data_IF_655384465797
#
_entry.id   IF_655384465797
#
_cell.length_a   1.000
_cell.length_b   1.000
_cell.length_c   1.000
_cell.angle_alpha   90.00
_cell.angle_beta   90.00
_cell.angle_gamma   90.00
#
_symmetry.space_group_name_H-M   'P 1'
#
loop_
_entity.id
_entity.type
_entity.pdbx_description
1 polymer ?
#
# COMPACT_ATOMS: atom_id res chain seq x y z
N UNK A 1 10.40 4.54 9.20
CA UNK A 1 8.86 4.54 8.98
C UNK A 1 8.84 3.22 7.72
N UNK A 2 8.33 2.10 8.91
CA UNK A 2 7.81 0.85 8.42
C UNK A 2 6.46 1.06 8.02
N UNK A 3 6.09 1.79 6.83
CA UNK A 3 4.79 2.16 6.42
C UNK A 3 5.00 1.68 4.95
N UNK A 4 4.52 0.63 4.42
CA UNK A 4 4.92 -0.24 3.09
C UNK A 4 4.25 0.44 1.93
N UNK A 5 2.81 1.35 2.18
CA UNK A 5 2.58 2.26 0.69
C UNK A 5 1.65 3.44 1.22
N UNK A 6 2.13 4.63 1.19
CA UNK A 6 1.37 5.71 0.77
C UNK A 6 0.42 6.28 0.02
N UNK A 7 -0.82 6.23 0.03
CA UNK A 7 -2.08 7.05 -0.84
C UNK A 7 -2.80 7.83 -0.43
N UNK A 8 -2.60 9.12 -1.17
CA UNK A 8 -3.02 10.08 -0.83
C UNK A 8 -4.13 10.69 -1.84
N UNK A 9 -5.64 10.64 -1.45
CA UNK A 9 -6.44 11.37 -2.29
C UNK A 9 -6.14 12.71 -2.63
N UNK A 10 -6.54 13.09 -3.88
CA UNK A 10 -6.48 14.37 -4.38
C UNK A 10 -7.23 15.27 -4.04
N UNK A 11 -8.54 14.63 -3.30
CA UNK A 11 -9.52 15.66 -2.81
C UNK A 11 -9.20 15.87 -1.64
N UNK A 12 -8.57 15.29 -0.51
CA UNK A 12 -8.25 15.16 0.72
C UNK A 12 -6.83 16.53 0.70
N UNK A 13 -5.69 16.43 -0.23
CA UNK A 13 -4.83 17.69 -0.46
C UNK A 13 -5.66 18.83 -0.56
N UNK A 14 -6.84 18.82 -1.39
CA UNK A 14 -7.17 20.34 -1.83
C UNK A 14 -8.33 20.68 -0.70
N UNK A 15 -9.06 20.06 0.45
CA UNK A 15 -9.74 20.32 1.72
C UNK A 15 -8.85 20.38 2.54
N UNK A 16 -7.45 19.56 2.95
CA UNK A 16 -6.96 19.91 4.09
C UNK A 16 -5.63 20.74 3.80
N UNK A 17 -5.20 20.56 2.88
CA UNK A 17 -3.80 21.22 2.72
C UNK A 17 -3.77 23.48 2.28
N UNK A 18 -3.08 24.10 2.91
CA UNK A 18 -2.72 25.55 2.45
C UNK A 18 -1.95 25.26 0.86
N UNK A 19 -1.99 26.29 0.63
CA UNK A 19 -0.92 26.43 -0.74
C UNK A 19 0.65 26.31 -0.60
N UNK A 20 0.75 26.57 0.75
CA UNK A 20 2.29 26.47 1.18
C UNK A 20 2.41 25.26 1.00
N UNK A 21 1.68 24.24 1.52
CA UNK A 21 1.93 22.51 2.07
C UNK A 21 1.78 21.97 0.76
N UNK A 22 0.39 22.76 -0.18
CA UNK A 22 1.03 22.04 -1.59
C UNK A 22 1.92 21.99 -2.46
N UNK A 23 2.31 22.96 -2.66
CA UNK A 23 3.56 23.16 -3.12
C UNK A 23 4.92 22.70 -2.64
N UNK A 24 5.12 22.57 -0.81
CA UNK A 24 5.91 21.27 -0.62
C UNK A 24 5.51 20.46 -0.89
N UNK A 25 4.55 19.68 -0.77
CA UNK A 25 4.33 18.52 -1.59
C UNK A 25 4.50 18.28 -2.44
N UNK A 26 4.57 19.23 -3.61
CA UNK A 26 4.76 19.07 -5.23
C UNK A 26 6.48 18.74 -5.37
N UNK A 27 6.85 19.65 -4.36
CA UNK A 27 8.22 19.75 -4.07
C UNK A 27 9.06 18.65 -4.02
N UNK A 28 8.25 17.76 -2.85
CA UNK A 28 9.10 16.55 -2.32
C UNK A 28 8.76 15.22 -3.53
N UNK A 29 7.59 15.43 -3.81
CA UNK A 29 6.95 14.41 -5.37
C UNK A 29 8.02 14.43 -6.01
N UNK A 30 8.48 15.81 -6.73
CA UNK A 30 9.31 16.04 -7.91
C UNK A 30 10.67 15.35 -7.44
N UNK A 31 11.15 15.76 -6.20
CA UNK A 31 12.33 15.41 -5.70
C UNK A 31 13.00 13.77 -5.66
N UNK A 32 11.45 13.03 -5.46
CA UNK A 32 11.89 11.96 -5.25
C UNK A 32 11.82 10.89 -7.12
N UNK A 33 10.46 11.62 -7.47
CA UNK A 33 10.78 11.27 -8.74
C UNK A 33 12.12 10.93 -9.54
N UNK A 34 12.39 12.65 -9.48
CA UNK A 34 13.90 12.77 -10.45
C UNK A 34 15.27 12.25 -9.48
N UNK A 35 15.56 12.02 -8.39
CA UNK A 35 16.27 10.59 -7.47
C UNK A 35 16.25 8.90 -8.23
N UNK A 36 14.61 9.02 -8.26
CA UNK A 36 14.58 7.43 -9.21
C UNK A 36 14.84 7.71 -10.19
N UNK A 37 14.78 8.57 -10.99
CA UNK A 37 15.26 8.17 -12.69
C UNK A 37 16.93 8.33 -12.92
N UNK A 38 17.58 8.81 -11.74
CA UNK A 38 19.24 9.00 -11.25
C UNK A 38 18.92 7.33 -11.53
N UNK A 39 18.47 6.61 -10.50
CA UNK A 39 18.52 5.43 -10.41
C UNK A 39 18.15 4.10 -11.34
N UNK A 40 17.75 4.64 -12.69
CA UNK A 40 17.04 4.14 -13.92
C UNK A 40 15.74 3.34 -13.79
N UNK A 41 15.27 4.14 -12.16
CA UNK A 41 13.74 3.74 -12.27
C UNK A 41 12.64 4.46 -12.55
N UNK A 42 11.55 4.20 -12.88
CA UNK A 42 10.42 5.11 -13.33
C UNK A 42 9.80 6.07 -12.13
N UNK A 43 9.70 7.10 -12.87
CA UNK A 43 9.59 8.46 -11.79
C UNK A 43 8.35 8.31 -10.84
N UNK A 44 7.00 7.82 -11.41
CA UNK A 44 5.90 7.74 -11.15
C UNK A 44 5.60 6.55 -11.31
N UNK A 45 5.14 6.22 -9.68
CA UNK A 45 4.57 4.97 -10.06
C UNK A 45 3.57 4.75 -10.03
N UNK A 46 2.51 4.17 -11.15
CA UNK A 46 1.02 4.11 -11.47
C UNK A 46 0.69 3.33 -10.77
N UNK A 47 -0.36 3.21 -9.62
CA UNK A 47 -0.81 2.29 -9.04
C UNK A 47 -2.34 2.21 -8.99
N UNK A 48 -2.79 1.48 -9.25
CA UNK A 48 -4.04 0.61 -9.40
C UNK A 48 -4.94 0.77 -7.77
N UNK A 49 -5.68 2.29 -7.58
CA UNK A 49 -6.32 2.52 -6.10
C UNK A 49 -7.87 1.68 -6.58
N UNK A 50 -8.27 0.27 -6.01
CA UNK A 50 -9.74 0.09 -6.14
C UNK A 50 -10.61 0.36 -4.86
N UNK A 51 -11.22 0.76 -4.57
CA UNK A 51 -12.21 1.11 -3.55
C UNK A 51 -12.60 -0.46 -2.94
N UNK A 52 -13.00 -1.00 -2.01
CA UNK A 52 -13.59 -2.38 -1.68
C UNK A 52 -15.46 -2.51 -1.22
N UNK A 53 -15.68 -0.99 -1.66
CA UNK A 53 -17.31 -0.59 -1.45
C UNK A 53 -18.13 -0.97 -2.91
N UNK A 54 -17.12 -0.82 -3.97
CA UNK A 54 -17.38 -0.93 -5.66
C UNK A 54 -18.17 -2.66 -6.12
N UNK A 55 -19.01 -2.77 -6.31
CA UNK A 55 -19.72 -4.07 -7.01
C UNK A 55 -19.06 -5.16 -7.73
N UNK A 56 -17.73 -4.78 -8.28
CA UNK A 56 -16.66 -5.18 -9.25
C UNK A 56 -15.69 -5.42 -8.33
N UNK A 57 -15.49 -5.48 -7.23
CA UNK A 57 -14.39 -5.51 -6.44
C UNK A 57 -14.06 -7.04 -6.31
N UNK A 58 -14.93 -7.89 -6.23
CA UNK A 58 -15.22 -9.02 -5.91
C UNK A 58 -14.27 -9.72 -6.88
N UNK A 59 -14.55 -9.66 -8.43
CA UNK A 59 -13.80 -9.82 -9.96
C UNK A 59 -12.46 -9.27 -10.12
N UNK A 60 -12.18 -8.27 -9.36
CA UNK A 60 -10.63 -7.67 -9.69
C UNK A 60 -9.90 -8.66 -8.35
N UNK A 61 -10.27 -9.08 -7.33
CA UNK A 61 -9.67 -9.91 -6.04
C UNK A 61 -9.61 -11.30 -6.67
N UNK A 62 -10.29 -11.81 -7.37
CA UNK A 62 -10.74 -13.18 -8.52
C UNK A 62 -9.33 -13.04 -9.09
N UNK A 63 -9.28 -11.91 -10.30
CA UNK A 63 -8.12 -12.01 -10.97
C UNK A 63 -6.53 -11.94 -9.99
N UNK A 64 -7.02 -10.95 -9.23
CA UNK A 64 -5.57 -10.94 -8.59
C UNK A 64 -5.12 -12.13 -7.74
N UNK A 65 -5.93 -12.94 -7.42
CA UNK A 65 -5.96 -14.00 -6.63
C UNK A 65 -5.17 -15.30 -7.85
N UNK A 66 -5.97 -15.08 -8.92
CA UNK A 66 -5.58 -16.04 -9.82
C UNK A 66 -4.33 -15.81 -10.47
N UNK A 67 -3.76 -14.59 -10.32
CA UNK A 67 -2.54 -14.34 -11.38
C UNK A 67 -1.24 -14.24 -9.64
N UNK A 68 -1.82 -14.57 -8.26
CA UNK A 68 -1.21 -14.89 -7.49
C UNK A 68 -0.72 -13.32 -6.84
N UNK A 69 -1.24 -12.47 -7.00
CA UNK A 69 -0.61 -11.27 -6.71
C UNK A 69 -1.86 -10.99 -5.62
N UNK A 70 -2.92 -11.54 -4.71
CA UNK A 70 -3.65 -11.86 -3.70
C UNK A 70 -4.05 -12.80 -2.93
N UNK A 71 -3.99 -12.66 -1.92
CA UNK A 71 -3.65 -14.11 -0.70
C UNK A 71 -2.54 -14.10 -0.53
N UNK A 72 -2.84 -14.76 1.08
CA UNK A 72 -1.58 -15.26 1.51
C UNK A 72 -0.43 -16.17 0.62
N UNK A 73 0.37 -15.53 -0.02
CA UNK A 73 1.82 -16.41 0.14
C UNK A 73 2.34 -16.57 1.03
N UNK A 74 2.71 -17.62 1.71
CA UNK A 74 3.60 -18.02 2.60
C UNK A 74 4.43 -17.67 2.74
N UNK A 75 4.95 -15.84 2.87
CA UNK A 75 5.93 -16.28 2.99
C UNK A 75 6.65 -16.88 4.40
N UNK A 76 7.91 -17.34 3.82
CA UNK A 76 9.16 -18.22 4.85
C UNK A 76 9.19 -17.77 6.25
N UNK A 77 8.84 -16.52 6.61
CA UNK A 77 9.33 -15.73 7.41
C UNK A 77 8.21 -14.92 8.59
N UNK A 78 7.54 -15.15 8.07
CA UNK A 78 6.25 -13.99 8.16
C UNK A 78 5.46 -15.17 9.31
N UNK A 79 5.51 -15.17 10.80
CA UNK A 79 4.92 -15.31 12.12
C UNK A 79 3.25 -14.94 11.88
N UNK A 80 2.30 -15.71 11.45
CA UNK A 80 0.81 -15.72 11.45
C UNK A 80 -0.15 -15.64 12.88
N UNK A 81 -0.08 -14.68 13.29
CA UNK A 81 -0.63 -14.73 14.73
C UNK A 81 -2.46 -14.91 14.49
N UNK A 82 -3.08 -15.59 15.34
CA UNK A 82 -4.80 -15.85 15.36
C UNK A 82 -5.22 -15.36 16.90
N UNK A 83 -6.12 -14.60 16.15
CA UNK A 83 -7.19 -14.22 17.33
C UNK A 83 -8.66 -14.68 18.08
N UNK A 84 -8.85 -15.75 19.04
CA UNK A 84 -9.03 -16.66 19.15
C UNK A 84 -9.87 -15.63 20.29
N UNK A 85 -10.98 -15.42 20.74
CA UNK A 85 -12.12 -15.28 22.00
C UNK A 85 -11.17 -14.18 22.21
N UNK A 86 -10.63 -13.24 21.12
CA UNK A 86 -9.70 -11.98 22.02
C UNK A 86 -8.69 -12.27 22.64
N UNK A 87 -8.04 -13.74 22.69
CA UNK A 87 -6.56 -13.82 22.67
C UNK A 87 -6.03 -14.10 21.71
N UNK A 88 -4.98 -12.79 22.02
CA UNK A 88 -3.47 -13.50 20.34
C UNK A 88 -3.47 -14.52 20.81
N UNK A 89 -3.38 -15.41 19.95
CA UNK A 89 -2.47 -16.67 19.84
C UNK A 89 -1.06 -17.14 19.01
N UNK A 90 -0.24 -16.80 19.79
CA UNK A 90 1.00 -16.80 19.03
C UNK A 90 1.17 -18.81 18.49
N UNK A 91 1.51 -18.83 17.17
CA UNK A 91 1.78 -20.31 16.88
C UNK A 91 3.43 -20.55 17.68
N UNK A 92 3.32 -21.77 18.27
CA UNK A 92 4.36 -22.65 18.83
C UNK A 92 5.54 -22.61 18.38
N UNK A 93 6.62 -21.87 18.29
CA UNK A 93 7.92 -21.54 17.72
C UNK A 93 8.62 -23.48 17.88
N UNK A 94 8.89 -24.03 16.76
CA UNK A 94 9.58 -25.45 16.61
C UNK A 94 10.74 -24.84 17.50
N UNK A 95 11.03 -25.59 18.45
CA UNK A 95 12.82 -25.65 18.94
C UNK A 95 13.93 -25.86 18.01
#
# INVERSE_FOLDING_TARGET
MEMKFTVIKNADIEEYLDEGEKSDLSRLLWKIGRLRKLDGKVAEQTHLVISTDESYVQKVVDILKENGHWGSEQVPNQLQFQIVDDILVLPEGKE
#
